data_IF_302534441882
#
_entry.id   IF_302534441882
#
_cell.length_a   1.000
_cell.length_b   1.000
_cell.length_c   1.000
_cell.angle_alpha   90.00
_cell.angle_beta   90.00
_cell.angle_gamma   90.00
#
_symmetry.space_group_name_H-M   'P 1'
#
loop_
_entity.id
_entity.type
_entity.pdbx_description
1 polymer ?
#
# COMPACT_ATOMS: atom_id res chain seq x y z
N UNK A 1 3.72 -4.56 -5.57
CA UNK A 1 4.38 -5.28 -6.53
C UNK A 1 6.02 -5.78 -6.07
N UNK A 2 5.96 -6.64 -5.54
CA UNK A 2 7.54 -7.28 -5.19
C UNK A 2 8.25 -7.06 -7.03
N UNK A 3 9.51 -7.42 -6.57
CA UNK A 3 10.62 -7.51 -7.80
C UNK A 3 10.26 -8.66 -8.33
N UNK A 4 9.70 -9.92 -7.69
CA UNK A 4 9.96 -10.92 -8.49
C UNK A 4 8.87 -10.80 -9.65
N UNK A 5 7.25 -10.55 -8.66
CA UNK A 5 5.94 -10.15 -9.58
C UNK A 5 6.49 -9.28 -10.92
N UNK A 6 7.16 -7.76 -10.47
CA UNK A 6 7.39 -7.43 -11.48
C UNK A 6 8.60 -7.91 -12.53
N UNK A 7 9.23 -8.65 -12.20
CA UNK A 7 10.48 -9.37 -13.40
C UNK A 7 9.48 -10.46 -14.25
N UNK A 8 8.55 -11.01 -13.14
CA UNK A 8 7.31 -11.59 -14.32
C UNK A 8 6.69 -10.78 -15.36
N UNK A 9 6.37 -9.59 -14.94
CA UNK A 9 5.49 -8.92 -15.33
C UNK A 9 6.50 -8.27 -17.22
N UNK A 10 7.64 -8.04 -16.36
CA UNK A 10 8.55 -7.41 -17.32
C UNK A 10 8.62 -8.72 -18.50
N UNK A 11 8.87 -10.15 -18.29
CA UNK A 11 8.97 -11.31 -18.95
C UNK A 11 8.27 -11.07 -19.94
N UNK A 12 6.58 -10.84 -20.10
CA UNK A 12 5.69 -11.03 -20.54
C UNK A 12 5.63 -9.68 -21.65
N UNK A 13 6.87 -8.45 -21.27
CA UNK A 13 6.68 -7.24 -22.68
C UNK A 13 7.79 -7.80 -23.54
N UNK A 14 6.50 -7.29 -24.82
CA UNK A 14 7.54 -7.70 -25.95
C UNK A 14 7.79 -6.21 -26.95
N UNK A 15 7.19 -5.24 -26.28
CA UNK A 15 7.52 -4.12 -26.70
C UNK A 15 8.49 -3.15 -26.59
N UNK A 16 8.92 -2.79 -27.78
CA UNK A 16 10.51 -1.68 -27.64
C UNK A 16 10.35 -0.79 -26.59
N UNK A 17 9.15 0.11 -26.90
CA UNK A 17 9.26 0.77 -25.65
C UNK A 17 8.80 0.96 -23.82
N UNK A 18 8.48 -0.58 -23.60
CA UNK A 18 8.12 -1.25 -23.02
C UNK A 18 9.66 -1.59 -22.14
N UNK A 19 9.10 -1.83 -20.56
CA UNK A 19 9.74 -2.21 -19.72
C UNK A 19 10.15 -0.94 -18.83
N UNK A 20 10.86 -1.12 -17.75
CA UNK A 20 11.91 -0.33 -16.65
C UNK A 20 12.28 0.89 -16.86
N UNK A 21 11.90 1.81 -16.20
CA UNK A 21 11.88 3.68 -16.26
C UNK A 21 11.72 3.87 -14.50
N UNK A 22 13.07 4.52 -14.40
CA UNK A 22 13.43 5.60 -13.45
C UNK A 22 13.45 7.11 -13.19
N UNK A 23 12.90 7.88 -12.40
CA UNK A 23 13.06 9.35 -12.58
C UNK A 23 14.46 9.72 -13.32
N UNK A 24 13.82 11.08 -13.76
CA UNK A 24 15.10 11.65 -14.58
C UNK A 24 15.42 12.38 -12.97
N UNK A 25 15.15 12.54 -12.07
CA UNK A 25 15.36 13.77 -11.13
C UNK A 25 15.37 12.96 -9.81
N UNK A 26 16.53 13.14 -9.03
CA UNK A 26 16.48 12.66 -8.02
C UNK A 26 15.95 13.33 -6.66
N UNK A 27 15.58 12.83 -5.51
CA UNK A 27 14.33 13.40 -5.19
C UNK A 27 14.90 12.80 -3.54
N UNK A 28 15.60 13.91 -2.69
CA UNK A 28 16.07 13.01 -1.45
C UNK A 28 17.22 12.00 -1.46
N UNK A 29 17.84 12.06 -2.69
CA UNK A 29 19.23 10.95 -3.49
C UNK A 29 18.26 9.75 -3.50
N UNK A 30 17.10 9.61 -4.01
CA UNK A 30 16.04 8.38 -4.58
C UNK A 30 15.63 8.76 -5.90
N UNK A 31 15.83 8.19 -6.67
CA UNK A 31 15.19 7.68 -7.74
C UNK A 31 13.40 6.86 -7.94
N UNK A 32 12.48 7.38 -8.10
CA UNK A 32 11.55 6.36 -8.50
C UNK A 32 11.37 5.52 -9.45
N UNK A 33 11.36 4.17 -9.32
CA UNK A 33 11.21 3.24 -10.38
C UNK A 33 10.14 2.79 -10.80
N UNK A 34 9.37 2.80 -12.05
CA UNK A 34 8.53 2.40 -12.26
C UNK A 34 8.53 1.26 -13.63
N UNK A 35 7.62 0.43 -14.01
CA UNK A 35 7.90 -0.57 -15.05
C UNK A 35 6.57 -0.22 -15.83
N UNK A 36 6.57 0.07 -16.92
CA UNK A 36 5.31 0.55 -17.89
C UNK A 36 5.37 -0.91 -19.42
N UNK A 37 3.91 -0.65 -19.03
CA UNK A 37 3.71 -1.76 -20.31
C UNK A 37 2.32 -1.32 -21.40
N UNK A 38 2.94 -1.12 -22.76
CA UNK A 38 1.94 -0.31 -23.53
C UNK A 38 0.57 -1.10 -23.13
N UNK A 39 -1.16 -0.38 -23.55
CA UNK A 39 -2.04 -0.57 -23.89
C UNK A 39 -1.99 -1.25 -25.35
N UNK A 40 -2.24 -2.53 -25.86
CA UNK A 40 -2.44 -2.52 -27.34
C UNK A 40 -3.67 -1.62 -27.72
N UNK A 41 -3.18 -0.73 -28.81
CA UNK A 41 -4.45 0.03 -29.24
C UNK A 41 -4.81 -0.63 -30.48
N UNK A 42 -5.59 -1.48 -30.22
CA UNK A 42 -6.66 -2.15 -31.61
C UNK A 42 -7.13 -1.49 -32.80
N UNK A 43 -5.80 -0.26 -32.69
CA UNK A 43 -6.35 0.71 -34.19
C UNK A 43 -5.18 0.16 -35.12
N UNK A 44 -5.50 -0.21 -36.29
CA UNK A 44 -4.75 -0.96 -37.45
C UNK A 44 -3.58 0.86 -37.27
N UNK A 45 -2.47 -0.12 -37.63
CA UNK A 45 -1.07 0.34 -38.34
C UNK A 45 -1.30 1.55 -39.47
N UNK A 46 -0.57 2.99 -38.68
CA UNK A 46 -0.93 3.89 -39.53
C UNK A 46 0.18 5.03 -38.42
N UNK A 47 1.21 5.18 -37.97
CA UNK A 47 2.50 5.54 -37.21
C UNK A 47 1.65 6.43 -36.40
N UNK A 48 1.94 5.86 -35.17
CA UNK A 48 1.21 6.31 -34.34
C UNK A 48 2.18 7.39 -33.40
N UNK A 49 1.56 8.51 -32.90
CA UNK A 49 2.86 9.28 -32.34
C UNK A 49 3.14 9.21 -30.93
N UNK A 50 3.89 9.25 -30.18
CA UNK A 50 4.42 9.46 -28.52
C UNK A 50 3.41 9.49 -27.78
N UNK A 51 2.40 10.35 -28.94
CA UNK A 51 1.11 10.65 -27.44
C UNK A 51 -0.13 9.62 -27.50
N UNK A 52 -0.26 9.14 -28.63
CA UNK A 52 -1.01 8.51 -28.93
C UNK A 52 -0.78 6.70 -28.14
N UNK A 53 0.18 6.39 -28.11
CA UNK A 53 0.75 5.42 -27.26
C UNK A 53 0.68 5.43 -25.97
N UNK A 54 -0.34 4.67 -25.16
CA UNK A 54 -0.82 5.16 -23.97
C UNK A 54 0.09 3.81 -22.86
N UNK A 55 0.43 3.70 -21.83
CA UNK A 55 0.57 2.78 -21.25
C UNK A 55 0.43 2.55 -19.52
N UNK A 56 0.37 1.28 -19.41
CA UNK A 56 0.02 1.00 -17.41
C UNK A 56 1.38 1.29 -17.29
N UNK A 57 1.15 2.02 -16.29
CA UNK A 57 2.35 1.82 -15.29
C UNK A 57 2.31 1.33 -14.06
N UNK A 58 3.14 0.60 -13.48
CA UNK A 58 3.42 -0.53 -12.28
C UNK A 58 4.20 0.69 -11.34
N UNK A 59 3.67 0.37 -9.69
CA UNK A 59 4.65 1.12 -8.85
C UNK A 59 4.85 0.10 -8.21
N UNK A 60 6.16 -0.23 -7.54
CA UNK A 60 6.24 -1.00 -6.46
C UNK A 60 5.58 -0.98 -4.92
N UNK A 61 4.68 0.40 -4.76
CA UNK A 61 4.20 0.12 -3.49
C UNK A 61 2.43 -0.43 -3.85
N UNK A 62 1.92 0.22 -4.92
CA UNK A 62 0.65 0.19 -5.14
C UNK A 62 0.01 -0.60 -5.88
N UNK A 63 1.23 -1.14 -7.20
CA UNK A 63 1.24 -2.59 -7.87
C UNK A 63 0.84 -1.32 -9.23
N UNK A 64 -0.32 -1.79 -10.30
CA UNK A 64 -1.01 -1.42 -11.28
C UNK A 64 -1.46 0.04 -10.92
N UNK A 65 -1.13 1.49 -11.83
CA UNK A 65 -1.62 2.55 -11.59
C UNK A 65 -3.14 2.66 -12.17
N UNK A 66 -3.85 2.85 -12.18
CA UNK A 66 -5.38 3.45 -12.99
C UNK A 66 -5.32 4.08 -13.69
N UNK A 67 -4.36 5.18 -13.60
CA UNK A 67 -4.36 6.10 -15.09
C UNK A 67 -3.13 5.89 -15.63
N UNK A 68 -3.63 5.39 -16.81
CA UNK A 68 -3.17 5.51 -18.33
C UNK A 68 -1.93 6.84 -18.49
N UNK A 69 -0.98 6.33 -19.22
CA UNK A 69 0.04 7.82 -19.27
C UNK A 69 0.38 7.58 -20.79
N UNK A 70 1.03 8.67 -21.66
CA UNK A 70 1.26 8.52 -22.72
C UNK A 70 3.12 9.00 -22.93
N UNK A 71 3.83 7.81 -23.97
CA UNK A 71 4.99 7.91 -23.86
C UNK A 71 5.97 9.09 -23.72
N UNK A 72 4.89 10.21 -24.31
CA UNK A 72 5.57 11.50 -24.08
C UNK A 72 5.50 12.17 -22.70
N UNK A 73 4.77 11.65 -22.11
CA UNK A 73 4.72 12.28 -20.37
C UNK A 73 5.40 11.31 -19.44
N UNK A 74 5.73 9.75 -20.31
CA UNK A 74 6.19 9.39 -19.19
C UNK A 74 7.90 9.47 -19.29
N UNK A 75 8.62 9.85 -20.75
CA UNK A 75 9.87 9.94 -21.05
C UNK A 75 9.79 11.55 -20.52
N UNK A 76 8.87 12.66 -20.15
CA UNK A 76 9.18 13.69 -19.55
C UNK A 76 9.87 13.91 -18.29
N UNK A 77 9.38 12.36 -17.56
CA UNK A 77 9.61 12.82 -16.15
C UNK A 77 10.61 10.98 -16.07
N UNK A 78 10.61 10.15 -16.64
CA UNK A 78 11.31 9.09 -16.66
C UNK A 78 12.50 8.96 -17.88
N UNK A 79 13.67 7.98 -17.38
CA UNK A 79 14.36 7.52 -18.38
C UNK A 79 14.30 5.98 -18.58
N UNK A 80 14.25 5.32 -19.64
CA UNK A 80 14.38 3.78 -19.82
C UNK A 80 15.09 3.35 -19.11
N UNK A 81 15.22 2.15 -18.33
CA UNK A 81 16.47 1.85 -17.65
C UNK A 81 16.83 -0.04 -18.16
N UNK A 82 17.96 -0.41 -17.88
CA UNK A 82 17.60 -2.22 -17.67
C UNK A 82 17.26 -3.03 -16.21
N UNK A 83 16.79 -4.04 -16.29
CA UNK A 83 15.90 -4.30 -15.32
C UNK A 83 17.38 -4.20 -13.40
N UNK A 84 18.80 -4.66 -13.73
CA UNK A 84 19.49 -4.56 -12.83
C UNK A 84 19.96 -2.75 -12.29
N UNK A 85 19.61 -1.72 -13.10
CA UNK A 85 19.90 -0.52 -12.27
C UNK A 85 17.86 -0.41 -11.65
N UNK A 86 16.76 -0.66 -12.02
CA UNK A 86 15.73 -0.83 -11.45
C UNK A 86 15.40 -1.22 -10.42
N UNK A 87 16.42 -2.75 -9.72
CA UNK A 87 16.18 -3.13 -9.07
C UNK A 87 16.04 -2.68 -7.82
N UNK A 88 17.10 -1.88 -7.44
CA UNK A 88 17.84 -1.31 -5.91
C UNK A 88 16.78 -0.46 -5.80
N UNK A 89 16.03 0.69 -6.62
CA UNK A 89 15.31 1.54 -6.79
C UNK A 89 13.90 1.09 -5.96
N UNK A 90 13.63 -0.12 -6.74
CA UNK A 90 12.35 -0.62 -6.66
C UNK A 90 12.48 -1.47 -5.46
N UNK A 91 13.26 -2.27 -5.28
CA UNK A 91 13.12 -2.98 -3.14
C UNK A 91 13.31 -1.92 -2.40
N UNK A 92 14.07 -1.00 -2.69
CA UNK A 92 14.32 -0.10 -1.68
C UNK A 92 12.75 0.79 -1.25
N UNK A 93 12.04 1.36 -2.25
CA UNK A 93 10.36 1.78 -2.28
C UNK A 93 9.30 0.76 -1.93
N UNK A 94 9.42 -0.47 -2.25
CA UNK A 94 8.73 -1.65 -1.70
C UNK A 94 9.05 -1.74 -0.88
N UNK A 95 9.87 -1.89 -0.03
CA UNK A 95 10.32 -2.13 1.15
C UNK A 95 9.91 -1.24 2.34
N UNK A 96 10.21 0.04 1.87
CA UNK A 96 10.11 1.08 3.02
C UNK A 96 8.56 1.38 2.80
N UNK A 97 7.56 1.44 1.61
CA UNK A 97 5.98 1.47 1.61
C UNK A 97 5.51 0.48 2.49
N UNK A 98 5.89 -0.52 3.52
CA UNK A 98 5.59 -1.49 4.26
C UNK A 98 5.04 -0.37 5.52
N UNK A 99 5.99 0.30 6.02
CA UNK A 99 5.46 1.19 6.77
C UNK A 99 5.82 2.83 7.10
N UNK A 100 6.71 3.04 5.83
CA UNK A 100 6.60 4.15 5.76
C UNK A 100 6.18 5.57 4.25
N UNK A 101 5.02 6.05 5.14
CA UNK A 101 4.72 6.82 3.21
C UNK A 101 4.96 7.75 2.50
N UNK A 102 4.85 7.58 1.49
CA UNK A 102 5.51 8.33 0.54
C UNK A 102 5.86 9.94 1.09
N UNK A 103 5.21 10.32 1.62
CA UNK A 103 5.40 11.81 1.99
C UNK A 103 6.73 11.45 3.03
N UNK A 104 7.05 10.78 4.09
CA UNK A 104 8.36 10.55 4.66
C UNK A 104 9.18 10.28 3.51
N UNK A 105 9.17 9.30 2.48
CA UNK A 105 10.10 8.59 1.91
C UNK A 105 10.30 9.27 1.00
N UNK A 106 10.18 10.43 0.23
CA UNK A 106 10.37 10.89 -0.55
C UNK A 106 10.69 12.65 0.07
N UNK A 107 10.35 13.12 1.48
CA UNK A 107 10.84 14.78 1.98
C UNK A 107 11.65 14.06 3.43
N UNK A 108 11.30 13.01 3.96
CA UNK A 108 11.98 12.65 4.78
C UNK A 108 11.37 12.87 6.01
N UNK A 109 10.07 13.95 5.71
CA UNK A 109 8.92 14.63 6.84
C UNK A 109 7.77 14.01 6.53
N UNK A 110 6.93 14.07 7.36
CA UNK A 110 5.44 13.57 7.22
C UNK A 110 4.69 14.60 7.68
N UNK A 111 3.80 15.43 7.86
CA UNK A 111 3.30 16.41 8.70
C UNK A 111 2.14 15.57 9.93
N UNK A 112 1.36 14.18 9.37
CA UNK A 112 0.97 13.04 9.79
C UNK A 112 1.20 12.05 9.74
N UNK A 113 3.18 11.81 10.81
CA UNK A 113 3.33 10.59 10.70
C UNK A 113 2.96 9.41 11.17
N UNK A 114 1.62 10.21 12.31
CA UNK A 114 1.36 8.80 13.29
C UNK A 114 -0.24 8.17 12.06
N UNK A 115 -0.73 8.84 11.41
CA UNK A 115 -1.44 8.23 10.48
C UNK A 115 -1.78 8.50 9.42
N UNK A 116 -0.67 8.50 8.22
CA UNK A 116 -0.39 8.67 6.90
C UNK A 116 -0.30 7.05 6.78
N UNK A 117 -1.36 7.18 5.95
CA UNK A 117 -1.49 5.66 5.32
C UNK A 117 -1.22 6.10 3.34
N UNK A 118 -0.24 7.17 3.25
CA UNK A 118 -0.59 7.49 1.97
C UNK A 118 1.02 7.30 1.36
N UNK A 119 0.68 6.53 0.23
CA UNK A 119 1.47 5.50 -0.56
C UNK A 119 1.78 4.14 0.45
N UNK A 120 1.36 3.48 1.45
CA UNK A 120 1.56 2.37 2.03
C UNK A 120 0.76 1.27 1.14
N UNK A 121 1.92 0.11 1.03
CA UNK A 121 1.46 -0.74 0.27
C UNK A 121 0.53 -2.21 1.62
N UNK A 122 0.64 -1.51 2.77
CA UNK A 122 -0.14 -2.36 3.58
C UNK A 122 -0.82 -1.27 4.49
N UNK A 123 -2.33 -1.64 4.89
CA UNK A 123 -2.97 -0.98 5.76
C UNK A 123 -3.47 -1.87 7.26
N UNK A 124 -3.21 -1.00 8.12
CA UNK A 124 -3.59 -1.94 9.50
C UNK A 124 -4.69 -1.71 9.91
N UNK A 125 -5.76 -3.00 9.97
CA UNK A 125 -7.06 -2.83 11.07
C UNK A 125 -7.30 -2.95 12.34
N UNK A 126 -7.72 -2.30 13.23
CA UNK A 126 -7.78 -2.69 14.35
C UNK A 126 -8.93 -3.34 14.85
N UNK A 127 -8.90 -4.52 15.32
CA UNK A 127 -10.36 -5.19 15.07
C UNK A 127 -10.53 -5.68 16.97
N UNK A 128 -11.22 -5.43 17.25
CA UNK A 128 -11.76 -6.14 18.58
C UNK A 128 -12.44 -7.40 17.87
N UNK A 129 -12.47 -8.88 18.22
CA UNK A 129 -12.89 -10.54 18.17
C UNK A 129 -13.32 -10.66 19.92
N UNK A 130 -14.07 -11.74 19.74
CA UNK A 130 -14.64 -12.72 20.97
C UNK A 130 -16.17 -12.29 21.13
N UNK A 131 -16.10 -12.21 22.57
CA UNK A 131 -17.75 -12.16 23.08
C UNK A 131 -17.57 -10.59 23.21
N UNK A 132 -17.81 -9.25 22.37
CA UNK A 132 -17.68 -8.07 22.39
C UNK A 132 -19.29 -7.85 23.23
N UNK A 133 -20.68 -8.41 22.84
CA UNK A 133 -21.46 -8.08 23.62
C UNK A 133 -21.61 -8.16 24.68
N UNK A 134 -20.50 -8.91 25.27
CA UNK A 134 -20.46 -8.88 26.83
C UNK A 134 -19.77 -7.65 27.52
N UNK A 135 -19.30 -6.72 26.85
CA UNK A 135 -18.61 -5.49 27.11
C UNK A 135 -18.84 -4.21 25.98
N UNK A 136 -20.05 -4.84 25.24
CA UNK A 136 -20.59 -3.82 24.51
C UNK A 136 -20.67 -2.25 25.04
N UNK A 137 -21.66 -1.97 26.07
CA UNK A 137 -21.94 -0.83 26.57
C UNK A 137 -20.78 0.26 26.86
N UNK A 138 -19.09 -0.71 26.99
CA UNK A 138 -18.30 -0.02 27.70
C UNK A 138 -17.37 0.40 25.83
N UNK A 139 -17.42 -0.59 24.98
CA UNK A 139 -16.94 -0.19 23.94
C UNK A 139 -17.41 0.59 23.24
N UNK A 140 -18.68 0.68 23.29
CA UNK A 140 -19.65 1.87 22.81
C UNK A 140 -19.62 3.24 23.84
N UNK A 141 -19.46 3.96 24.98
CA UNK A 141 -18.64 4.34 25.17
C UNK A 141 -17.11 5.11 25.62
N UNK A 142 -16.56 4.33 25.08
CA UNK A 142 -15.15 4.68 24.65
C UNK A 142 -14.76 5.36 23.28
N UNK A 143 -15.94 4.61 22.10
CA UNK A 143 -16.29 5.13 21.18
C UNK A 143 -16.86 6.36 20.70
N UNK A 144 -18.10 6.66 21.63
CA UNK A 144 -18.58 7.52 21.90
C UNK A 144 -17.68 9.22 22.43
N UNK A 145 -16.94 9.42 23.16
CA UNK A 145 -16.50 9.98 23.58
C UNK A 145 -14.41 10.34 22.71
N UNK A 146 -14.76 9.58 21.72
CA UNK A 146 -13.36 9.80 20.65
C UNK A 146 -13.79 9.75 19.69
N UNK A 147 -14.94 9.52 19.24
CA UNK A 147 -15.62 9.78 17.54
C UNK A 147 -16.93 9.48 17.44
N UNK A 148 -16.92 10.92 17.37
CA UNK A 148 -18.86 11.49 17.26
C UNK A 148 -19.03 10.88 16.38
N UNK A 149 -19.03 10.38 15.23
CA UNK A 149 -19.53 9.56 14.12
C UNK A 149 -19.57 8.39 13.88
N UNK A 150 -18.30 7.88 14.77
CA UNK A 150 -18.05 6.32 14.45
C UNK A 150 -19.09 5.32 14.89
N UNK A 151 -20.11 4.72 14.40
CA UNK A 151 -21.24 3.75 14.76
C UNK A 151 -19.86 2.09 14.92
N UNK A 152 -20.40 1.58 15.56
CA UNK A 152 -19.88 0.53 15.69
C UNK A 152 -20.10 -0.60 14.37
N UNK A 153 -18.69 -0.77 13.94
CA UNK A 153 -18.94 -1.73 12.36
C UNK A 153 -18.38 -2.86 12.34
N UNK A 154 -19.41 -4.10 12.17
CA UNK A 154 -19.10 -5.54 12.66
C UNK A 154 -18.24 -5.51 11.25
N UNK A 155 -17.51 -6.48 11.21
CA UNK A 155 -16.30 -7.46 9.89
C UNK A 155 -16.24 -8.02 10.15
N UNK A 156 -16.48 -8.93 9.09
CA UNK A 156 -15.75 -10.55 9.04
C UNK A 156 -14.29 -10.65 8.24
N UNK A 157 -13.50 -11.19 8.72
CA UNK A 157 -12.49 -11.12 8.84
C UNK A 157 -11.89 -12.54 8.17
N UNK A 158 -11.46 -13.11 6.74
CA UNK A 158 -10.73 -14.33 6.69
C UNK A 158 -9.02 -13.79 5.71
N UNK A 159 -8.34 -14.58 6.91
CA UNK A 159 -6.81 -14.95 7.59
C UNK A 159 -6.00 -15.67 5.85
N UNK A 160 -5.09 -15.24 5.60
CA UNK A 160 -4.04 -15.99 4.62
C UNK A 160 -4.28 -17.49 4.80
N UNK A 161 -3.97 -18.04 6.49
CA UNK A 161 -3.79 -19.18 6.56
C UNK A 161 -5.51 -19.73 7.24
N UNK A 162 -6.55 -19.23 6.61
CA UNK A 162 -8.17 -19.69 6.04
C UNK A 162 -8.71 -19.26 7.66
N UNK A 163 -7.98 -18.97 8.43
CA UNK A 163 -8.85 -18.25 10.20
C UNK A 163 -9.83 -17.49 9.84
N UNK A 164 -11.40 -17.36 10.22
CA UNK A 164 -12.28 -16.54 10.36
C UNK A 164 -12.44 -15.51 11.67
N UNK A 165 -12.62 -14.94 11.68
CA UNK A 165 -12.58 -13.43 12.42
C UNK A 165 -14.36 -12.93 12.51
N UNK A 166 -14.92 -12.77 13.38
CA UNK A 166 -15.91 -11.56 13.43
C UNK A 166 -15.64 -10.56 14.59
N UNK A 167 -15.94 -9.56 14.27
CA UNK A 167 -15.58 -8.42 15.32
C UNK A 167 -16.27 -6.97 14.91
N UNK A 168 -15.41 -6.28 15.57
CA UNK A 168 -15.63 -4.63 15.24
C UNK A 168 -15.12 -4.16 14.81
N UNK A 169 -15.16 -3.32 14.13
CA UNK A 169 -13.83 -2.57 13.43
C UNK A 169 -13.76 -1.16 14.66
N UNK A 170 -11.87 -1.31 14.87
CA UNK A 170 -11.69 -0.21 16.17
C UNK A 170 -10.71 1.37 15.40
N UNK A 171 -11.32 2.69 15.90
CA UNK A 171 -10.70 3.59 15.02
C UNK A 171 -9.29 3.29 16.20
N UNK A 172 -8.03 3.72 15.75
CA UNK A 172 -6.78 3.88 15.97
C UNK A 172 -6.91 4.20 17.28
N UNK A 173 -7.10 5.48 17.37
CA UNK A 173 -7.33 6.73 18.63
C UNK A 173 -8.22 6.25 19.60
N UNK A 174 -8.99 4.65 19.25
CA UNK A 174 -9.68 4.24 20.62
C UNK A 174 -8.83 3.11 20.59
N UNK A 175 -7.81 2.61 20.01
CA UNK A 175 -7.50 1.16 20.71
C UNK A 175 -6.79 1.41 22.48
N UNK A 176 -5.25 1.96 22.73
CA UNK A 176 -5.06 1.81 23.84
C UNK A 176 -5.86 2.67 24.84
N UNK A 177 -7.03 3.69 24.60
CA UNK A 177 -8.33 3.55 25.14
C UNK A 177 -9.00 2.46 26.15
N UNK A 178 -9.21 1.89 24.92
CA UNK A 178 -10.36 0.46 24.58
C UNK A 178 -9.19 -0.55 25.59
N UNK A 179 -8.10 -0.57 25.36
CA UNK A 179 -7.23 -1.33 26.11
C UNK A 179 -7.21 -1.41 27.54
N UNK A 180 -7.16 -0.51 27.83
CA UNK A 180 -7.19 0.60 29.33
C UNK A 180 -8.33 -0.14 29.87
N UNK A 181 -9.26 0.29 29.13
CA UNK A 181 -11.08 0.21 29.82
C UNK A 181 -11.60 -1.50 29.78
N UNK A 182 -11.06 -2.18 29.26
CA UNK A 182 -11.42 -3.69 29.09
C UNK A 182 -9.99 -4.59 30.01
N UNK A 183 -9.06 -3.65 30.30
CA UNK A 183 -8.23 -4.46 31.33
C UNK A 183 -8.43 -4.43 32.86
N UNK A 184 -9.60 -3.18 33.15
CA UNK A 184 -9.70 -2.94 34.19
C UNK A 184 -10.04 -3.80 35.24
N UNK A 185 -10.67 -4.92 34.51
CA UNK A 185 -12.02 -5.85 35.01
C UNK A 185 -11.58 -6.90 34.40
N UNK A 186 -10.54 -7.07 33.44
CA UNK A 186 -9.70 -9.04 32.89
C UNK A 186 -9.31 -9.62 34.46
N UNK A 187 -9.56 -10.44 34.51
CA UNK A 187 -8.95 -11.67 35.34
C UNK A 187 -7.53 -11.67 34.99
N UNK A 188 -6.93 -11.45 33.48
CA UNK A 188 -6.08 -11.74 32.95
C UNK A 188 -5.89 -10.95 31.77
N UNK A 189 -4.73 -10.20 31.60
CA UNK A 189 -4.27 -9.70 29.95
C UNK A 189 -2.77 -10.05 29.55
N UNK A 190 -3.44 -10.72 28.44
CA UNK A 190 -1.99 -10.88 27.90
C UNK A 190 -1.33 -10.40 26.82
N UNK A 191 -0.52 -10.21 26.20
CA UNK A 191 -0.01 -9.02 25.16
C UNK A 191 0.78 -10.26 24.26
N UNK A 192 0.43 -10.70 22.91
CA UNK A 192 1.12 -11.44 21.93
C UNK A 192 1.27 -10.72 20.26
N UNK A 193 2.74 -10.94 20.48
CA UNK A 193 3.25 -9.82 18.91
C UNK A 193 3.57 -11.13 17.95
N UNK A 194 2.92 -11.62 16.89
CA UNK A 194 2.62 -11.86 15.98
C UNK A 194 3.62 -11.42 14.92
N UNK A 195 4.97 -11.82 14.81
CA UNK A 195 5.72 -11.06 14.35
C UNK A 195 5.03 -11.88 12.33
N UNK A 196 5.07 -10.84 11.49
CA UNK A 196 4.60 -10.99 10.10
C UNK A 196 5.68 -12.21 9.55
N UNK A 197 4.89 -12.87 9.17
CA UNK A 197 5.64 -14.08 8.34
C UNK A 197 6.78 -13.18 7.29
N UNK A 198 8.48 -13.24 7.24
CA UNK A 198 8.81 -12.33 6.84
C UNK A 198 8.48 -13.54 4.97
N UNK A 199 8.05 -12.56 4.63
CA UNK A 199 7.92 -13.04 2.75
C UNK A 199 9.04 -13.84 2.35
N UNK A 200 8.85 -14.67 2.48
CA UNK A 200 10.33 -15.76 1.77
C UNK A 200 10.08 -14.85 -0.28
#
# INVERSE_FOLDING_TARGET
>A
MDWAEALEKWSELTGAKEGFYISQQARNNKYTAVLCASVVSNTKKEKLTKKDLMFQIYRPNTGLQVRLESLAEIEKKYRKVESAEAESWWRAQYNASQRVCSHAYWRSVCRNASDCEVGLRVRTHHVLAGSVLAVWARVEQVLAARAHLNKMQVVRIKTDDGLKIVGTLIPKNCVEPLKEALSSDAVSVSEQKFDQPDAK
#
